data_IF_943803873016
#
_entry.id   IF_943803873016
#
_cell.length_a   1.000
_cell.length_b   1.000
_cell.length_c   1.000
_cell.angle_alpha   90.00
_cell.angle_beta   90.00
_cell.angle_gamma   90.00
#
_symmetry.space_group_name_H-M   'P 1'
#
loop_
_entity.id
_entity.type
_entity.pdbx_description
1 polymer ?
#
# COMPACT_ATOMS: atom_id res chain seq x y z
N UNK A 1 23.05 13.84 42.79
CA UNK A 1 23.85 12.93 42.42
C UNK A 1 23.30 11.76 41.93
N UNK A 2 22.67 11.12 42.70
CA UNK A 2 22.12 9.38 43.40
C UNK A 2 20.87 9.10 42.49
N UNK A 3 19.95 9.98 42.10
CA UNK A 3 18.76 10.02 41.31
C UNK A 3 18.93 9.64 40.03
N UNK A 4 19.75 10.46 39.23
CA UNK A 4 19.95 10.45 37.78
C UNK A 4 20.26 8.97 37.04
N UNK A 5 21.39 8.46 38.01
CA UNK A 5 21.84 7.01 37.26
C UNK A 5 20.37 5.90 37.32
N UNK A 6 19.97 6.16 38.49
CA UNK A 6 18.32 5.52 38.90
C UNK A 6 17.33 5.64 37.43
N UNK A 7 17.55 6.77 37.34
CA UNK A 7 16.58 7.49 35.97
C UNK A 7 16.81 6.59 34.68
N UNK A 8 18.28 6.95 34.17
CA UNK A 8 18.95 6.47 33.09
C UNK A 8 18.96 4.57 33.20
N UNK A 9 19.09 4.05 34.12
CA UNK A 9 18.79 2.66 34.20
C UNK A 9 17.17 2.25 33.97
N UNK A 10 16.63 3.23 34.72
CA UNK A 10 14.87 2.71 33.68
C UNK A 10 14.80 2.83 32.66
N UNK A 11 15.29 3.94 32.26
CA UNK A 11 15.05 4.76 30.92
C UNK A 11 15.39 3.66 29.77
N UNK A 12 16.38 3.34 30.03
CA UNK A 12 17.39 2.55 29.58
C UNK A 12 16.83 0.65 29.46
N UNK A 13 15.94 0.40 30.47
CA UNK A 13 15.41 -0.90 31.04
C UNK A 13 13.88 -1.18 29.69
N UNK A 14 13.27 0.42 29.52
CA UNK A 14 12.31 0.20 29.30
C UNK A 14 12.82 0.68 27.80
N UNK A 15 13.27 1.22 27.23
CA UNK A 15 13.97 0.93 25.80
C UNK A 15 14.41 -0.16 25.13
N UNK A 16 15.04 -1.22 25.69
CA UNK A 16 15.30 -2.53 25.67
C UNK A 16 13.83 -3.36 25.55
N UNK A 17 13.07 -2.90 25.74
CA UNK A 17 11.66 -4.13 26.17
C UNK A 17 10.66 -3.76 24.69
N UNK A 18 10.81 -2.52 23.84
CA UNK A 18 9.94 -2.09 22.62
C UNK A 18 10.24 -3.02 21.63
N UNK A 19 8.76 -3.64 21.55
CA UNK A 19 8.85 -4.31 20.12
C UNK A 19 9.08 -3.66 18.70
N UNK A 20 10.02 -4.54 18.08
CA UNK A 20 10.05 -3.98 16.82
C UNK A 20 8.94 -3.73 16.02
N UNK A 21 8.43 -2.28 15.56
CA UNK A 21 7.37 -1.89 14.87
C UNK A 21 7.62 -2.34 13.38
N UNK A 22 6.88 -3.31 12.98
CA UNK A 22 6.74 -3.37 11.46
C UNK A 22 5.95 -2.91 10.80
N UNK A 23 6.72 -2.59 9.47
CA UNK A 23 5.77 -1.38 8.70
C UNK A 23 4.73 -2.64 7.62
N UNK A 24 3.55 -1.79 7.75
CA UNK A 24 2.40 -2.46 6.86
C UNK A 24 2.06 -1.49 5.65
N UNK A 25 2.09 -1.77 4.94
CA UNK A 25 1.29 -0.94 3.63
C UNK A 25 0.58 -1.82 2.62
N UNK A 26 -0.35 -1.08 2.32
CA UNK A 26 -1.51 -1.60 1.26
C UNK A 26 -1.20 -1.29 -0.01
N UNK A 27 -1.88 -2.52 -0.54
CA UNK A 27 -1.74 -2.69 -2.49
C UNK A 27 -2.89 -2.22 -2.81
N UNK A 28 -3.52 -1.93 -4.10
CA UNK A 28 -4.57 -1.48 -4.22
C UNK A 28 -3.81 -1.68 -5.79
N UNK A 29 -5.39 -2.74 -6.47
CA UNK A 29 -5.66 -2.79 -8.04
C UNK A 29 -6.47 -1.58 -8.46
N UNK A 30 -5.79 -0.78 -9.17
CA UNK A 30 -6.27 0.20 -9.66
C UNK A 30 -6.93 0.32 -10.57
N UNK A 31 -8.12 0.66 -10.80
CA UNK A 31 -8.86 0.47 -12.41
C UNK A 31 -8.83 2.27 -12.79
N UNK A 32 -8.22 2.61 -14.24
CA UNK A 32 -8.31 3.58 -14.34
C UNK A 32 -9.28 3.14 -15.63
N UNK A 33 -9.98 4.23 -15.85
CA UNK A 33 -11.07 4.35 -16.84
C UNK A 33 -11.04 5.30 -17.29
N UNK A 34 -11.82 5.24 -18.57
CA UNK A 34 -11.87 6.98 -19.71
C UNK A 34 -13.59 6.42 -20.40
N UNK A 35 -14.37 7.30 -19.95
CA UNK A 35 -16.09 7.37 -20.59
C UNK A 35 -15.65 6.99 -22.31
N UNK A 36 -16.90 5.54 -22.70
CA UNK A 36 -17.31 5.54 -24.23
C UNK A 36 -16.85 7.11 -25.11
N UNK A 37 -15.99 6.60 -26.27
CA UNK A 37 -16.68 7.82 -27.06
C UNK A 37 -17.58 8.65 -27.45
N UNK A 38 -18.22 6.82 -27.60
CA UNK A 38 -19.85 7.18 -27.95
C UNK A 38 -20.61 6.14 -27.12
N UNK A 39 -22.10 6.37 -27.34
CA UNK A 39 -22.85 5.28 -26.87
C UNK A 39 -23.01 4.18 -27.36
N UNK A 40 -22.89 2.85 -26.89
CA UNK A 40 -22.52 1.65 -27.42
C UNK A 40 -21.17 1.08 -27.50
N UNK A 41 -20.20 2.15 -27.74
CA UNK A 41 -18.68 2.04 -27.85
C UNK A 41 -18.28 1.11 -25.88
N UNK A 42 -17.66 0.40 -26.02
CA UNK A 42 -16.79 0.06 -25.28
C UNK A 42 -15.53 0.90 -24.39
N UNK A 43 -16.27 1.52 -23.03
CA UNK A 43 -15.16 1.58 -22.00
C UNK A 43 -13.36 1.39 -22.48
N UNK A 44 -12.76 2.69 -22.65
CA UNK A 44 -11.20 2.35 -22.15
C UNK A 44 -10.57 2.02 -20.76
N UNK A 45 -10.56 0.91 -20.30
CA UNK A 45 -10.23 0.53 -19.21
C UNK A 45 -8.99 -0.29 -18.33
N UNK A 46 -7.72 0.05 -18.13
CA UNK A 46 -6.47 -0.45 -17.32
C UNK A 46 -6.78 -0.77 -15.95
N UNK A 47 -5.62 -1.88 -15.67
CA UNK A 47 -5.21 -2.25 -14.47
C UNK A 47 -3.95 -2.32 -13.84
N UNK A 48 -3.92 -1.24 -12.56
CA UNK A 48 -2.58 -1.49 -12.44
C UNK A 48 -2.29 -1.95 -10.56
N UNK A 49 -1.55 -2.73 -10.67
CA UNK A 49 -1.22 -2.52 -9.01
C UNK A 49 -0.19 -0.89 -8.65
N UNK A 50 -0.47 -0.67 -7.06
CA UNK A 50 -0.07 0.37 -6.49
C UNK A 50 -0.20 0.22 -5.00
N UNK A 51 1.13 0.70 -4.53
CA UNK A 51 0.60 1.73 -2.83
C UNK A 51 0.33 2.69 -2.89
N UNK A 52 -0.28 3.40 -3.53
CA UNK A 52 -1.12 4.49 -3.69
C UNK A 52 -2.29 4.53 -3.90
N UNK A 53 -3.27 4.99 -2.90
CA UNK A 53 -4.69 5.05 -3.02
C UNK A 53 -5.28 5.82 -4.32
N UNK A 54 -6.84 5.38 -4.67
CA UNK A 54 -6.41 6.22 -6.17
C UNK A 54 -6.46 8.12 -6.01
N UNK A 55 -6.92 8.25 -4.62
CA UNK A 55 -6.46 9.86 -4.38
C UNK A 55 -4.92 10.22 -4.67
N UNK A 56 -4.12 9.69 -4.11
CA UNK A 56 -2.89 9.84 -3.82
C UNK A 56 -2.26 9.38 -5.11
N UNK A 57 -2.59 8.34 -5.89
CA UNK A 57 -2.22 7.96 -7.42
C UNK A 57 -2.41 9.08 -8.23
N UNK A 58 -3.64 9.98 -8.33
CA UNK A 58 -3.65 10.97 -9.31
C UNK A 58 -2.60 12.24 -8.49
N UNK A 59 -1.93 12.18 -7.53
CA UNK A 59 -1.03 13.10 -6.89
C UNK A 59 0.28 12.97 -7.37
N UNK A 60 0.59 11.96 -8.13
CA UNK A 60 1.69 11.43 -8.08
C UNK A 60 2.38 11.32 -9.11
N UNK A 61 0.82 10.52 -10.56
CA UNK A 61 1.26 10.52 -11.86
C UNK A 61 0.36 11.18 -12.33
N UNK A 62 0.42 11.27 -13.63
CA UNK A 62 -0.01 12.23 -14.98
C UNK A 62 -1.28 11.00 -15.16
N UNK A 63 -2.33 11.88 -14.67
CA UNK A 63 -3.87 11.51 -15.68
C UNK A 63 -4.54 11.77 -16.34
N UNK A 64 -4.92 11.39 -17.32
CA UNK A 64 -5.78 12.58 -18.37
C UNK A 64 -7.04 13.12 -17.81
N UNK A 65 -7.74 14.33 -18.28
CA UNK A 65 -8.56 15.00 -17.50
C UNK A 65 -10.06 14.18 -17.54
N UNK A 66 -10.16 13.25 -18.71
CA UNK A 66 -11.60 12.63 -19.25
C UNK A 66 -11.05 10.77 -18.10
N UNK A 67 -9.97 10.66 -17.66
CA UNK A 67 -10.07 9.20 -17.05
C UNK A 67 -10.42 9.74 -15.42
N UNK A 68 -10.75 8.45 -14.72
CA UNK A 68 -11.09 8.10 -13.63
C UNK A 68 -10.51 7.35 -12.84
N UNK A 69 -9.88 7.38 -11.58
CA UNK A 69 -9.34 6.16 -11.31
C UNK A 69 -10.05 5.68 -9.93
N UNK A 70 -9.88 4.83 -9.90
CA UNK A 70 -10.66 3.79 -8.93
C UNK A 70 -9.64 2.70 -8.74
N UNK A 71 -10.69 1.88 -7.35
CA UNK A 71 -9.56 0.65 -7.14
C UNK A 71 -10.85 -0.66 -6.90
N UNK A 72 -10.69 -1.70 -7.76
CA UNK A 72 -11.35 -2.83 -7.79
C UNK A 72 -11.14 -4.11 -6.25
N UNK A 73 -9.58 -3.98 -6.07
CA UNK A 73 -9.58 -4.70 -5.11
C UNK A 73 -8.37 -4.02 -4.11
N UNK A 74 -7.81 -4.93 -3.27
CA UNK A 74 -7.18 -3.94 -2.26
C UNK A 74 -6.37 -5.30 -0.75
N UNK A 75 -5.19 -5.78 -0.29
CA UNK A 75 -5.01 -6.47 0.09
C UNK A 75 -3.81 -5.05 1.43
N UNK A 76 -3.74 -6.00 2.50
CA UNK A 76 -2.24 -5.72 3.28
C UNK A 76 -1.55 -6.17 3.02
N UNK A 77 -0.10 -5.60 3.24
CA UNK A 77 1.19 -6.58 2.99
C UNK A 77 2.01 -5.64 3.85
N UNK A 78 2.37 -7.41 4.73
CA UNK A 78 3.52 -6.86 6.01
C UNK A 78 4.55 -6.59 5.28
N UNK A 79 5.65 -6.28 6.22
CA UNK A 79 6.97 -5.39 5.54
C UNK A 79 7.01 -4.07 4.58
N UNK A 80 7.73 -3.52 4.43
CA UNK A 80 8.26 -2.01 3.45
C UNK A 80 8.40 -2.69 2.42
N UNK A 81 7.61 -1.74 1.38
CA UNK A 81 7.64 -1.51 -0.16
C UNK A 81 8.67 -1.06 -0.83
N UNK A 82 9.97 -1.16 -0.01
CA UNK A 82 11.25 -0.23 -0.58
C UNK A 82 11.77 -1.02 -1.83
N UNK A 83 10.95 -0.49 -3.28
CA UNK A 83 10.94 -1.27 -4.61
C UNK A 83 11.19 -2.93 -4.57
N UNK A 84 10.52 -3.38 -4.11
CA UNK A 84 10.10 -4.76 -4.04
C UNK A 84 8.80 -4.96 -4.57
N UNK A 85 8.74 -6.23 -5.40
CA UNK A 85 7.91 -6.90 -5.89
C UNK A 85 6.39 -6.19 -5.23
N UNK A 86 5.21 -6.20 -4.90
CA UNK A 86 4.08 -6.52 -3.87
C UNK A 86 3.89 -7.66 -3.35
N UNK A 87 3.22 -8.00 -2.61
CA UNK A 87 3.10 -9.47 -1.78
C UNK A 87 2.14 -9.74 -2.70
N UNK A 88 1.68 -11.27 -2.40
CA UNK A 88 1.24 -11.73 -3.40
C UNK A 88 -0.83 -11.29 -2.81
N UNK A 89 -1.87 -11.63 -3.43
CA UNK A 89 -3.21 -11.34 -3.26
C UNK A 89 -3.76 -12.03 -2.55
N UNK A 90 -3.93 -12.18 -1.18
CA UNK A 90 -4.30 -13.48 0.34
C UNK A 90 -5.44 -14.16 -0.62
N UNK A 91 -6.29 -13.40 -1.19
CA UNK A 91 -7.69 -13.83 -1.61
C UNK A 91 -6.90 -14.19 -3.27
N UNK A 92 -6.11 -14.69 -4.19
CA UNK A 92 -6.49 -15.27 -5.54
C UNK A 92 -5.71 -16.30 -4.97
N UNK A 93 -5.98 -17.36 -5.39
CA UNK A 93 -5.28 -18.92 -5.20
C UNK A 93 -4.65 -18.93 -6.21
N UNK A 94 -4.10 -18.59 -7.05
CA UNK A 94 -2.90 -18.44 -7.83
C UNK A 94 -1.68 -18.03 -7.35
N UNK A 95 -1.91 -16.62 -6.30
CA UNK A 95 -0.98 -16.32 -5.82
C UNK A 95 -0.68 -16.64 -4.86
N UNK A 96 -0.34 -17.53 -3.99
CA UNK A 96 -0.68 -18.27 -2.79
C UNK A 96 1.27 -19.02 -2.91
N UNK A 97 1.95 -18.77 -2.59
CA UNK A 97 3.17 -19.02 -3.04
C UNK A 97 3.11 -21.06 -2.14
N UNK A 98 3.52 -22.09 -2.63
CA UNK A 98 3.61 -23.54 -2.23
C UNK A 98 4.48 -23.26 -0.79
N UNK A 99 3.88 -23.84 0.08
CA UNK A 99 4.25 -24.01 1.54
C UNK A 99 5.95 -24.85 1.57
#
# INVERSE_FOLDING_TARGET
>A
MRNRIFSLLVFGLVGALTPAARAEYRVFVLKISKAPPAPGQPAEERFIESNLDPWQYVGFYPIHPTETVTYTDTWMCRERTGGRPFCPNPRDPASVPAP
#
